data_IF_829871835848
#
_entry.id   IF_829871835848
#
_cell.length_a   1.000
_cell.length_b   1.000
_cell.length_c   1.000
_cell.angle_alpha   90.00
_cell.angle_beta   90.00
_cell.angle_gamma   90.00
#
_symmetry.space_group_name_H-M   'P 1'
#
loop_
_entity.id
_entity.type
_entity.pdbx_description
1 polymer ?
#
# COMPACT_ATOMS: atom_id res chain seq x y z
N UNK A 1 53.30 24.46 -2.42
CA UNK A 1 52.78 24.76 -1.38
C UNK A 1 51.64 24.13 -1.91
N UNK A 2 50.94 22.73 -1.80
CA UNK A 2 49.55 22.12 -2.31
C UNK A 2 48.35 22.02 -1.09
N UNK A 3 47.66 23.08 -1.79
CA UNK A 3 46.34 23.38 -0.80
C UNK A 3 45.48 22.39 -1.60
N UNK A 4 45.44 21.32 -0.66
CA UNK A 4 43.81 20.26 -1.06
C UNK A 4 42.82 21.14 -0.68
N UNK A 5 41.59 20.40 -1.55
CA UNK A 5 40.16 21.40 -0.92
C UNK A 5 39.37 20.74 0.17
N UNK A 6 39.42 21.60 1.01
CA UNK A 6 38.58 20.91 2.21
C UNK A 6 36.90 20.39 1.87
N UNK A 7 36.97 19.03 1.44
CA UNK A 7 35.61 18.69 1.15
C UNK A 7 34.92 19.24 3.05
N UNK A 8 34.07 20.11 2.40
CA UNK A 8 32.82 20.23 3.28
C UNK A 8 31.67 19.36 3.70
N UNK A 9 32.14 18.22 4.35
CA UNK A 9 31.10 17.16 4.52
C UNK A 9 29.90 17.47 5.52
N UNK A 10 28.74 18.80 5.11
CA UNK A 10 27.89 18.71 5.51
C UNK A 10 26.82 18.69 4.60
N UNK A 11 26.55 17.71 4.44
CA UNK A 11 25.17 17.45 3.49
C UNK A 11 24.00 17.00 4.36
N UNK A 12 23.13 18.10 4.47
CA UNK A 12 22.00 18.06 5.05
C UNK A 12 21.54 16.51 5.45
N UNK A 13 21.73 16.04 5.84
CA UNK A 13 20.86 14.57 6.24
C UNK A 13 19.31 14.55 5.84
N UNK A 14 18.92 15.76 6.65
CA UNK A 14 17.62 15.81 6.59
C UNK A 14 16.58 15.59 5.00
N UNK A 15 17.51 16.15 3.66
CA UNK A 15 16.85 16.55 2.41
C UNK A 15 16.75 14.61 2.43
N UNK A 16 16.98 13.42 2.47
CA UNK A 16 16.70 12.37 2.07
C UNK A 16 16.05 11.31 3.23
N UNK A 17 15.95 11.98 4.19
CA UNK A 17 14.66 11.32 5.39
C UNK A 17 13.23 11.17 4.38
N UNK A 18 13.47 9.82 4.05
CA UNK A 18 12.05 9.58 3.85
C UNK A 18 11.16 9.61 4.69
N UNK A 19 10.36 9.78 5.30
CA UNK A 19 9.43 9.02 6.27
C UNK A 19 7.89 8.76 5.53
N UNK A 20 7.35 7.59 5.99
CA UNK A 20 6.33 7.14 5.41
C UNK A 20 5.09 7.41 6.72
N UNK A 21 4.11 8.10 6.19
CA UNK A 21 2.89 8.68 6.76
C UNK A 21 2.44 7.22 7.35
N UNK A 22 2.28 7.20 8.80
CA UNK A 22 1.48 5.92 9.27
C UNK A 22 0.38 5.41 8.76
N UNK A 23 -0.78 6.31 8.36
CA UNK A 23 -1.62 6.49 7.75
C UNK A 23 -2.16 6.98 6.63
N UNK A 24 -2.64 6.28 5.62
CA UNK A 24 -2.69 6.89 4.35
C UNK A 24 -3.78 6.37 3.47
N UNK A 25 -4.63 7.13 2.58
CA UNK A 25 -5.22 6.41 1.39
C UNK A 25 -5.36 7.14 0.33
N UNK A 26 -5.57 6.60 -0.56
CA UNK A 26 -5.63 6.96 -2.13
C UNK A 26 -6.45 5.87 -2.92
N UNK A 27 -7.81 6.97 -3.27
CA UNK A 27 -8.94 6.12 -3.56
C UNK A 27 -9.43 6.18 -5.27
N UNK A 28 -9.66 5.39 -5.99
CA UNK A 28 -10.28 5.49 -7.34
C UNK A 28 -11.40 4.82 -7.41
N UNK A 29 -12.07 5.07 -8.15
CA UNK A 29 -13.38 4.51 -8.78
C UNK A 29 -13.10 4.09 -10.15
N UNK A 30 -13.47 3.20 -10.55
CA UNK A 30 -13.20 1.87 -11.93
C UNK A 30 -14.07 0.82 -12.45
N UNK A 31 -14.32 0.08 -13.48
CA UNK A 31 -14.92 -0.52 -13.99
C UNK A 31 -14.07 -2.12 -14.73
N UNK A 32 -14.44 -2.91 -14.74
CA UNK A 32 -13.76 -3.80 -15.34
C UNK A 32 -14.85 -5.42 -15.87
N UNK A 33 -14.97 -5.65 -17.19
CA UNK A 33 -15.37 -6.92 -17.88
C UNK A 33 -14.90 -8.03 -17.23
N UNK A 34 -15.86 -8.81 -16.63
CA UNK A 34 -15.64 -10.22 -16.08
C UNK A 34 -16.69 -11.05 -16.49
N UNK A 35 -16.55 -12.08 -17.64
CA UNK A 35 -17.18 -13.08 -17.87
C UNK A 35 -18.33 -12.19 -18.92
N UNK A 36 -18.06 -11.37 -19.62
CA UNK A 36 -19.49 -10.14 -20.32
C UNK A 36 -20.40 -10.01 -19.30
N UNK A 37 -19.86 -9.53 -17.88
CA UNK A 37 -20.69 -8.83 -16.80
C UNK A 37 -19.72 -7.70 -16.89
N UNK A 38 -20.29 -5.87 -16.73
CA UNK A 38 -19.32 -5.17 -16.13
C UNK A 38 -19.59 -5.24 -14.76
N UNK A 39 -18.17 -4.70 -14.28
CA UNK A 39 -18.25 -4.65 -12.81
C UNK A 39 -17.50 -3.34 -12.16
N UNK A 40 -18.61 -2.51 -11.30
CA UNK A 40 -17.87 -1.45 -11.08
C UNK A 40 -17.51 -1.72 -9.70
N UNK A 41 -16.25 -1.09 -9.53
CA UNK A 41 -15.28 -1.35 -8.35
C UNK A 41 -14.85 -0.07 -8.05
N UNK A 42 -14.80 -0.08 -6.61
CA UNK A 42 -13.85 1.32 -5.93
C UNK A 42 -12.48 0.54 -5.57
N UNK A 43 -11.01 1.05 -5.69
CA UNK A 43 -9.85 0.64 -5.70
C UNK A 43 -9.59 1.36 -4.51
N UNK A 44 -8.97 1.30 -3.60
CA UNK A 44 -7.95 2.02 -2.69
C UNK A 44 -6.83 1.27 -1.94
N UNK A 45 -5.80 1.97 -2.10
CA UNK A 45 -4.19 2.30 -1.98
C UNK A 45 -3.89 2.69 -0.52
N UNK A 46 -3.13 2.37 -0.09
CA UNK A 46 -2.92 3.26 1.94
C UNK A 46 -2.09 2.38 2.51
N UNK A 47 -1.87 3.08 3.72
CA UNK A 47 -1.08 2.84 4.57
C UNK A 47 -2.03 2.46 5.61
N UNK A 48 -1.64 1.41 6.50
CA UNK A 48 -2.04 1.09 8.24
C UNK A 48 -1.18 0.49 9.01
N UNK A 49 -1.25 1.29 10.26
CA UNK A 49 -0.50 1.52 11.57
C UNK A 49 -0.17 0.12 11.97
N UNK A 50 0.48 -0.28 12.31
CA UNK A 50 1.08 -1.39 13.42
C UNK A 50 1.28 -1.22 14.83
N UNK A 51 0.20 -1.74 15.50
CA UNK A 51 0.81 -1.27 16.95
C UNK A 51 1.26 -1.86 18.21
N UNK A 52 1.94 -0.94 18.76
CA UNK A 52 2.50 -2.08 19.72
C UNK A 52 1.59 -2.13 21.10
N UNK A 53 1.86 -2.95 22.53
CA UNK A 53 0.91 -2.91 23.13
C UNK A 53 0.73 -2.01 24.30
N UNK A 54 1.65 -0.99 23.70
CA UNK A 54 1.62 0.75 24.51
C UNK A 54 0.44 1.78 23.41
N UNK A 55 0.39 1.35 22.40
CA UNK A 55 -0.32 2.10 21.56
C UNK A 55 0.26 3.18 20.79
N UNK A 56 1.74 2.91 20.51
CA UNK A 56 2.93 3.23 19.57
C UNK A 56 2.91 2.62 18.36
N UNK A 57 2.97 2.88 17.29
CA UNK A 57 2.91 2.52 15.37
C UNK A 57 4.60 2.00 15.80
N UNK A 58 4.73 0.87 15.18
CA UNK A 58 5.86 0.28 15.32
C UNK A 58 6.24 -0.12 13.65
N UNK A 59 5.18 0.00 12.68
CA UNK A 59 5.66 -0.61 11.28
C UNK A 59 4.29 0.16 10.76
N UNK A 60 4.50 -0.10 9.52
CA UNK A 60 3.25 0.31 8.51
C UNK A 60 3.08 -0.89 7.09
N UNK A 61 1.51 -1.18 7.55
CA UNK A 61 1.51 -2.31 6.54
C UNK A 61 1.30 -1.60 5.37
N UNK A 62 1.57 -1.32 3.70
CA UNK A 62 0.68 -1.16 2.81
C UNK A 62 -0.45 -2.58 2.70
N UNK A 63 -1.36 -1.70 1.55
CA UNK A 63 -2.54 -2.31 1.54
C UNK A 63 -3.20 -1.71 -0.03
N UNK A 64 -3.80 -2.44 -0.70
CA UNK A 64 -4.59 -2.66 -2.01
C UNK A 64 -6.02 -3.51 -1.83
N UNK A 65 -7.05 -2.68 -1.55
CA UNK A 65 -8.29 -3.37 -1.53
C UNK A 65 -9.13 -2.77 -2.36
N UNK A 66 -9.94 -3.78 -3.16
CA UNK A 66 -11.01 -3.84 -3.98
C UNK A 66 -12.26 -3.90 -3.18
N UNK A 67 -13.06 -2.92 -3.71
CA UNK A 67 -14.82 -3.05 -3.13
C UNK A 67 -15.67 -2.95 -4.32
N UNK A 68 -16.59 -4.04 -5.03
CA UNK A 68 -17.36 -3.94 -5.50
C UNK A 68 -18.48 -2.88 -5.32
N UNK A 69 -19.51 -2.72 -5.84
CA UNK A 69 -19.62 -1.49 -5.74
C UNK A 69 -21.69 -2.15 -6.00
N UNK A 70 -21.94 -2.82 -7.08
CA UNK A 70 -22.77 -2.80 -7.50
C UNK A 70 -23.49 -4.15 -6.35
N UNK A 71 -23.18 -4.19 -5.06
CA UNK A 71 -24.09 -5.33 -4.50
C UNK A 71 -24.86 -4.45 -3.16
N UNK A 72 -26.02 -5.24 -3.41
CA UNK A 72 -27.60 -4.61 -2.73
C UNK A 72 -27.10 -5.26 -0.82
N UNK A 73 -26.50 -6.81 -0.70
CA UNK A 73 -26.31 -7.08 0.74
C UNK A 73 -24.61 -7.46 0.81
N UNK A 74 -23.84 -6.05 1.37
CA UNK A 74 -22.92 -5.79 1.47
C UNK A 74 -22.30 -6.83 2.60
N UNK A 75 -23.24 -7.04 3.88
CA UNK A 75 -22.93 -7.48 4.95
C UNK A 75 -23.15 -9.38 4.98
N UNK A 76 -23.46 -9.69 4.13
CA UNK A 76 -23.21 -11.50 3.81
C UNK A 76 -22.35 -11.15 2.41
N UNK A 77 -21.43 -10.22 2.15
CA UNK A 77 -20.33 -10.36 0.80
C UNK A 77 -19.22 -10.98 1.71
N UNK A 78 -18.91 -12.08 1.39
CA UNK A 78 -17.20 -12.19 2.34
C UNK A 78 -15.92 -11.25 2.03
N UNK A 79 -14.74 -10.71 3.21
CA UNK A 79 -13.94 -10.53 2.68
C UNK A 79 -13.09 -11.75 2.17
N UNK A 80 -12.48 -11.24 1.22
CA UNK A 80 -10.79 -12.19 0.95
C UNK A 80 -9.77 -11.55 1.14
N UNK A 81 -8.93 -12.11 1.69
CA UNK A 81 -7.14 -11.38 2.02
C UNK A 81 -6.23 -12.17 1.39
N UNK A 82 -5.50 -11.57 0.74
CA UNK A 82 -4.68 -12.39 -0.66
C UNK A 82 -3.03 -11.90 0.00
N UNK A 83 -2.30 -12.74 0.65
CA UNK A 83 -1.50 -12.68 0.63
C UNK A 83 -0.23 -13.33 -0.15
N UNK A 84 1.03 -12.73 -0.28
CA UNK A 84 2.44 -13.50 -1.23
C UNK A 84 3.00 -14.21 -0.06
N UNK A 85 3.65 -15.55 -0.59
CA UNK A 85 3.86 -16.18 0.64
C UNK A 85 6.05 -15.84 0.49
N UNK A 86 6.61 -17.31 0.84
CA UNK A 86 8.03 -16.87 1.05
C UNK A 86 8.64 -16.48 2.33
N UNK A 87 9.52 -15.84 2.44
CA UNK A 87 9.28 -14.68 3.37
C UNK A 87 9.78 -13.58 2.79
N UNK A 88 9.38 -12.18 2.89
CA UNK A 88 10.00 -10.96 2.42
C UNK A 88 9.09 -10.91 1.07
N UNK A 89 8.39 -11.60 0.69
CA UNK A 89 8.40 -11.11 -1.09
C UNK A 89 7.07 -10.23 -1.00
N UNK A 90 6.44 -9.39 -1.34
CA UNK A 90 5.41 -8.44 -1.59
C UNK A 90 4.33 -9.10 -2.18
N UNK A 91 3.29 -8.96 -1.82
CA UNK A 91 1.76 -8.66 -2.22
C UNK A 91 1.51 -8.45 -3.77
N UNK A 92 2.53 -7.51 -4.04
CA UNK A 92 2.03 -6.74 -5.04
C UNK A 92 1.94 -8.04 -6.26
N UNK A 93 2.35 -9.25 -5.92
CA UNK A 93 1.80 -10.11 -6.84
C UNK A 93 0.44 -11.13 -6.99
N UNK A 94 0.16 -10.57 -6.03
CA UNK A 94 -1.38 -11.24 -5.78
C UNK A 94 -2.04 -9.88 -6.32
N UNK A 95 -1.47 -8.43 -6.37
CA UNK A 95 -2.53 -7.36 -7.27
C UNK A 95 -2.70 -7.58 -8.52
N UNK A 96 -1.37 -7.85 -9.17
CA UNK A 96 -0.80 -7.98 -10.92
C UNK A 96 -1.12 -9.32 -11.30
N UNK A 97 -1.04 -10.43 -10.75
CA UNK A 97 -1.21 -11.06 -11.40
C UNK A 97 -1.98 -12.49 -10.71
N UNK A 98 -2.55 -12.12 -10.23
CA UNK A 98 -3.43 -13.67 -9.86
C UNK A 98 -5.08 -13.13 -8.94
N UNK A 99 -5.16 -11.89 -8.04
CA UNK A 99 -6.42 -11.60 -7.49
C UNK A 99 -7.01 -10.16 -7.65
N UNK A 100 -6.29 -9.88 -8.55
CA UNK A 100 -6.32 -8.33 -8.96
C UNK A 100 -7.66 -8.38 -9.79
N UNK A 101 -8.57 -7.24 -9.75
CA UNK A 101 -9.58 -6.89 -11.27
C UNK A 101 -8.98 -7.19 -11.98
#
# INVERSE_FOLDING_TARGET
>A
MLTTPSVNAQQNISEHMRQIPIETTSVTESSVEINGETVDYTATAGTLPVWNDEGHPTATLFYTYYQRDDVDNREERPIVYSFNGGPGSASVWMHLAYTGP
#
